data_IF_286687199558
#
_entry.id   IF_286687199558
#
_cell.length_a   1.000
_cell.length_b   1.000
_cell.length_c   1.000
_cell.angle_alpha   90.00
_cell.angle_beta   90.00
_cell.angle_gamma   90.00
#
_symmetry.space_group_name_H-M   'P 1'
#
loop_
_entity.id
_entity.type
_entity.pdbx_description
1 polymer ?
#
# COMPACT_ATOMS: atom_id res chain seq x y z
N UNK A 1 -44.44 -27.11 30.74
CA UNK A 1 -43.66 -26.46 29.22
C UNK A 1 -45.28 -25.75 29.05
N UNK A 2 -44.75 -24.42 29.51
CA UNK A 2 -46.15 -23.18 28.66
C UNK A 2 -45.02 -21.75 29.01
N UNK A 3 -44.33 -21.38 28.45
CA UNK A 3 -43.94 -20.24 29.05
C UNK A 3 -43.81 -19.25 27.45
N UNK A 4 -44.68 -20.19 26.34
CA UNK A 4 -44.63 -19.87 25.05
C UNK A 4 -46.06 -18.74 24.75
N UNK A 5 -47.18 -19.14 25.86
CA UNK A 5 -48.47 -18.13 25.80
C UNK A 5 -48.92 -16.91 26.03
N UNK A 6 -47.67 -16.46 26.92
CA UNK A 6 -47.56 -15.12 27.69
C UNK A 6 -47.21 -14.29 26.64
N UNK A 7 -46.03 -14.53 26.12
CA UNK A 7 -45.74 -13.52 24.74
C UNK A 7 -46.41 -13.51 23.67
N UNK A 8 -47.59 -13.91 23.40
CA UNK A 8 -48.49 -13.78 21.90
C UNK A 8 -49.54 -12.66 22.44
N UNK A 9 -49.76 -12.55 23.91
CA UNK A 9 -51.18 -11.80 23.89
C UNK A 9 -50.68 -10.68 24.27
N UNK A 10 -49.51 -10.10 24.87
CA UNK A 10 -49.07 -8.65 24.80
C UNK A 10 -49.49 -7.55 23.83
N UNK A 11 -49.76 -6.52 23.84
CA UNK A 11 -50.11 -5.46 22.65
C UNK A 11 -48.93 -5.07 21.93
N UNK A 12 -47.94 -5.42 22.62
CA UNK A 12 -46.26 -4.91 21.70
C UNK A 12 -46.07 -6.00 20.85
N UNK A 13 -46.80 -7.28 20.92
CA UNK A 13 -46.67 -8.52 20.20
C UNK A 13 -47.61 -8.10 18.55
N UNK A 14 -48.95 -7.62 18.90
CA UNK A 14 -49.29 -7.43 17.75
C UNK A 14 -48.53 -5.89 17.02
N UNK A 15 -47.45 -5.46 17.05
CA UNK A 15 -47.27 -4.26 17.08
C UNK A 15 -46.34 -4.45 16.32
N UNK A 16 -45.42 -5.88 16.80
CA UNK A 16 -44.21 -6.47 16.42
C UNK A 16 -44.01 -7.66 15.34
N UNK A 17 -45.43 -8.32 15.15
CA UNK A 17 -45.86 -8.78 14.43
C UNK A 17 -47.24 -8.34 12.71
N UNK A 18 -46.57 -6.76 12.76
CA UNK A 18 -47.56 -5.98 11.64
C UNK A 18 -45.96 -6.33 10.92
N UNK A 19 -47.43 -6.10 9.60
CA UNK A 19 -46.29 -6.42 8.22
C UNK A 19 -45.39 -5.90 7.67
N UNK A 20 -46.11 -4.15 8.28
CA UNK A 20 -45.42 -3.13 8.45
C UNK A 20 -43.66 -2.82 9.06
N UNK A 21 -43.92 -3.64 10.06
CA UNK A 21 -42.99 -3.51 11.10
C UNK A 21 -41.69 -4.60 10.83
N UNK A 22 -42.36 -5.76 10.26
CA UNK A 22 -41.32 -6.86 10.03
C UNK A 22 -40.24 -6.20 8.58
N UNK A 23 -41.20 -5.88 7.25
CA UNK A 23 -40.62 -5.25 6.48
C UNK A 23 -39.50 -4.01 6.99
N UNK A 24 -39.65 -3.28 7.52
CA UNK A 24 -39.17 -2.27 8.27
C UNK A 24 -37.61 -2.81 8.96
N UNK A 25 -37.94 -3.46 9.67
CA UNK A 25 -37.04 -4.22 10.64
C UNK A 25 -36.11 -5.04 9.82
N UNK A 26 -36.79 -5.85 8.65
CA UNK A 26 -35.68 -6.49 7.65
C UNK A 26 -34.73 -5.42 6.69
N UNK A 27 -35.67 -4.23 6.38
CA UNK A 27 -34.61 -3.25 5.65
C UNK A 27 -33.79 -2.62 6.20
N UNK A 28 -33.95 -2.18 7.87
CA UNK A 28 -32.82 -1.56 8.81
C UNK A 28 -31.45 -2.53 9.14
N UNK A 29 -32.39 -3.69 8.90
CA UNK A 29 -30.74 -5.14 9.02
C UNK A 29 -30.24 -4.83 7.96
N UNK A 30 -30.91 -4.77 6.76
CA UNK A 30 -30.28 -5.24 5.43
C UNK A 30 -29.39 -3.59 4.97
N UNK A 31 -29.64 -2.37 5.41
CA UNK A 31 -28.90 -1.43 5.55
C UNK A 31 -27.86 -1.19 6.31
N UNK A 32 -28.12 -1.97 7.62
CA UNK A 32 -27.07 -1.54 8.24
C UNK A 32 -26.11 -3.06 8.14
N UNK A 33 -26.21 -4.49 7.74
CA UNK A 33 -25.58 -5.26 7.77
C UNK A 33 -24.69 -5.32 6.12
N UNK A 34 -25.82 -4.76 5.40
CA UNK A 34 -25.30 -5.30 3.87
C UNK A 34 -24.63 -4.27 3.12
N UNK A 35 -25.54 -2.87 3.80
CA UNK A 35 -24.97 -1.30 2.84
C UNK A 35 -24.38 -0.41 3.52
N UNK A 36 -23.70 -0.79 5.05
CA UNK A 36 -22.88 0.55 4.92
C UNK A 36 -21.73 0.49 6.23
N UNK A 37 -21.96 -0.44 6.37
CA UNK A 37 -20.51 -1.31 7.81
C UNK A 37 -20.17 -2.32 7.40
N UNK A 38 -19.26 -2.89 6.46
CA UNK A 38 -18.64 -3.68 6.81
C UNK A 38 -17.39 -3.49 7.43
N UNK A 39 -16.49 -4.15 8.52
CA UNK A 39 -15.62 -3.98 9.10
C UNK A 39 -14.68 -4.39 8.35
N UNK A 40 -14.80 -5.11 6.86
CA UNK A 40 -14.15 -5.73 6.31
C UNK A 40 -13.34 -4.72 5.23
N UNK A 41 -14.51 -3.32 4.59
CA UNK A 41 -14.16 -2.48 4.03
C UNK A 41 -13.14 -1.51 4.54
N UNK A 42 -13.48 -1.11 6.38
CA UNK A 42 -13.15 -0.70 7.08
C UNK A 42 -11.54 -1.30 7.11
N UNK A 43 -10.92 -2.48 7.03
CA UNK A 43 -9.47 -2.98 7.24
C UNK A 43 -9.14 -3.05 6.10
N UNK A 44 -9.60 -3.19 5.03
CA UNK A 44 -8.66 -2.89 3.70
C UNK A 44 -8.26 -1.16 3.31
N UNK A 45 -9.27 -0.35 3.75
CA UNK A 45 -8.77 0.89 3.99
C UNK A 45 -7.62 1.20 4.71
N UNK A 46 -8.13 0.59 5.73
CA UNK A 46 -6.57 0.59 6.89
C UNK A 46 -5.48 0.30 6.67
N UNK A 47 -5.63 -1.13 5.50
CA UNK A 47 -4.51 -1.87 5.40
C UNK A 47 -3.91 -0.30 4.17
N UNK A 48 -4.56 -0.02 2.99
CA UNK A 48 -4.26 0.42 1.73
C UNK A 48 -3.26 2.12 2.51
N UNK A 49 -4.07 2.26 3.49
CA UNK A 49 -3.58 3.46 4.28
C UNK A 49 -2.25 3.35 4.77
N UNK A 50 -2.03 2.64 5.49
CA UNK A 50 -0.54 2.03 5.95
C UNK A 50 0.52 1.20 4.97
N UNK A 51 -0.05 0.98 3.70
CA UNK A 51 0.66 0.84 2.36
C UNK A 51 1.32 2.04 1.86
N UNK A 52 0.08 3.22 1.91
CA UNK A 52 0.50 4.51 1.26
C UNK A 52 1.67 5.10 2.38
N UNK A 53 1.47 4.73 3.90
CA UNK A 53 2.15 5.79 4.05
C UNK A 53 4.12 4.96 4.46
N UNK A 54 3.74 3.99 4.62
CA UNK A 54 4.94 3.04 4.62
C UNK A 54 6.19 3.27 3.11
N UNK A 55 4.96 3.87 1.66
CA UNK A 55 5.66 4.07 0.69
C UNK A 55 6.01 5.23 0.60
N UNK A 56 5.59 6.49 1.35
CA UNK A 56 5.83 8.06 1.65
C UNK A 56 7.22 7.52 2.31
N UNK A 57 7.35 7.39 3.76
CA UNK A 57 8.46 6.59 4.67
C UNK A 57 9.71 6.50 3.30
N UNK A 58 9.56 5.09 2.85
CA UNK A 58 10.57 4.70 1.96
C UNK A 58 11.53 5.64 1.02
N UNK A 59 10.09 6.72 -0.11
CA UNK A 59 10.59 7.37 -0.63
C UNK A 59 11.34 8.69 -0.01
N UNK A 60 11.07 9.17 0.77
CA UNK A 60 11.65 9.62 1.57
C UNK A 60 13.05 9.79 2.43
N UNK A 61 13.40 8.58 2.62
CA UNK A 61 14.56 7.82 3.03
C UNK A 61 15.80 7.77 1.91
N UNK A 62 14.82 7.12 1.02
CA UNK A 62 15.51 7.05 -0.25
C UNK A 62 16.16 8.61 -1.42
N UNK A 63 15.12 9.77 -1.10
CA UNK A 63 15.48 11.30 -1.36
C UNK A 63 16.58 11.44 -0.31
N UNK A 64 16.59 11.67 0.72
CA UNK A 64 17.99 11.17 1.90
C UNK A 64 19.28 11.08 1.29
N UNK A 65 19.02 9.71 1.06
CA UNK A 65 20.14 9.22 0.49
C UNK A 65 21.01 9.31 -1.02
N UNK A 66 20.07 9.72 -1.95
CA UNK A 66 20.21 9.95 -2.56
C UNK A 66 20.86 11.17 -2.75
N UNK A 67 19.92 12.43 -1.78
CA UNK A 67 20.72 14.30 -1.97
C UNK A 67 22.13 13.82 -1.36
N UNK A 68 22.68 13.34 -0.34
CA UNK A 68 23.82 12.83 0.39
C UNK A 68 24.70 12.13 -0.69
N UNK A 69 24.34 11.85 -1.16
CA UNK A 69 25.25 10.82 -2.41
C UNK A 69 25.24 12.17 -3.20
N UNK A 70 24.90 12.83 -4.01
CA UNK A 70 24.60 13.89 -4.63
C UNK A 70 25.60 14.94 -3.90
N UNK A 71 25.44 15.12 -3.00
CA UNK A 71 26.22 16.35 -2.20
C UNK A 71 27.65 16.21 -1.62
N UNK A 72 27.96 14.62 -1.64
CA UNK A 72 29.18 13.90 -1.99
C UNK A 72 29.98 14.34 -3.18
N UNK A 73 29.11 13.73 -4.12
CA UNK A 73 29.91 13.55 -5.38
C UNK A 73 30.04 15.41 -5.88
N UNK A 74 29.27 16.11 -5.69
CA UNK A 74 29.21 17.69 -6.25
C UNK A 74 30.24 18.52 -5.36
N UNK A 75 30.44 17.79 -4.16
CA UNK A 75 32.07 18.48 -3.25
C UNK A 75 32.70 18.44 -3.69
N UNK A 76 33.57 17.26 -4.36
CA UNK A 76 35.16 17.08 -4.48
C UNK A 76 34.65 16.46 -6.54
N UNK A 77 35.59 17.48 -7.30
CA UNK A 77 35.40 16.93 -8.25
C UNK A 77 36.04 15.36 -9.00
N UNK A 78 36.97 15.00 -8.05
CA UNK A 78 38.01 14.09 -8.30
C UNK A 78 37.03 12.93 -8.41
N UNK A 79 36.01 12.88 -7.56
CA UNK A 79 34.84 11.58 -7.41
C UNK A 79 33.88 11.71 -8.28
N UNK A 80 33.70 13.11 -8.64
CA UNK A 80 32.88 13.29 -9.98
C UNK A 80 33.47 12.73 -11.05
N UNK A 81 34.45 12.95 -11.16
CA UNK A 81 35.11 12.32 -12.91
C UNK A 81 35.39 11.00 -12.50
N UNK A 82 35.64 10.19 -11.21
CA UNK A 82 35.53 8.76 -10.83
C UNK A 82 34.28 8.30 -11.45
N UNK A 83 32.79 8.71 -10.63
CA UNK A 83 31.77 8.28 -11.14
C UNK A 83 31.18 8.74 -12.45
N UNK A 84 31.69 9.36 -13.53
CA UNK A 84 31.25 9.42 -14.72
C UNK A 84 32.06 8.57 -15.32
N UNK A 85 33.35 8.39 -15.59
CA UNK A 85 34.22 7.14 -15.61
C UNK A 85 33.22 5.61 -15.89
N UNK A 86 33.32 5.47 -14.30
CA UNK A 86 32.60 4.31 -13.96
C UNK A 86 31.61 3.66 -14.40
N UNK A 87 30.58 4.33 -14.12
CA UNK A 87 29.13 4.67 -14.12
C UNK A 87 28.87 4.71 -15.70
N UNK A 88 29.31 5.83 -16.16
CA UNK A 88 28.74 6.40 -17.49
C UNK A 88 30.16 5.92 -18.73
N UNK A 89 31.21 5.95 -18.26
CA UNK A 89 32.26 5.80 -19.19
C UNK A 89 32.62 6.99 -19.75
N UNK A 90 32.74 7.85 -19.37
CA UNK A 90 32.53 9.21 -19.93
C UNK A 90 34.47 9.27 -19.61
N UNK A 91 35.00 10.13 -21.01
CA UNK A 91 36.42 9.80 -21.30
C UNK A 91 37.04 11.51 -21.83
N UNK A 92 38.14 11.88 -22.03
CA UNK A 92 38.18 13.08 -22.11
C UNK A 92 38.64 13.15 -23.71
N UNK A 93 38.29 14.86 -24.03
CA UNK A 93 38.88 14.70 -25.72
C UNK A 93 39.79 14.07 -26.26
N UNK A 94 40.07 13.00 -26.71
CA UNK A 94 41.80 12.39 -27.49
C UNK A 94 42.11 11.36 -26.38
N UNK A 95 40.77 10.72 -25.37
CA UNK A 95 41.14 9.47 -24.73
C UNK A 95 40.76 8.40 -25.05
N UNK A 96 41.17 7.61 -25.23
CA UNK A 96 40.42 6.01 -25.99
C UNK A 96 40.28 5.02 -24.77
N UNK A 97 38.82 4.80 -24.84
CA UNK A 97 38.18 3.89 -23.78
C UNK A 97 38.17 2.12 -24.51
N UNK A 98 38.96 1.09 -23.88
CA UNK A 98 38.60 -0.30 -24.17
C UNK A 98 37.89 -1.27 -23.40
N UNK A 99 37.33 -2.03 -23.71
CA UNK A 99 36.95 -2.99 -22.55
C UNK A 99 37.45 -3.93 -22.87
N UNK A 100 38.03 -4.81 -21.93
CA UNK A 100 38.77 -6.09 -22.15
C UNK A 100 37.95 -6.95 -20.91
N UNK A 101 37.22 -8.09 -22.14
CA UNK A 101 36.41 -8.95 -21.62
C UNK A 101 37.26 -9.89 -20.86
N UNK A 102 37.31 -10.60 -19.79
CA UNK A 102 38.21 -11.68 -19.30
C UNK A 102 38.26 -12.84 -20.51
N UNK A 103 39.54 -13.27 -20.86
CA UNK A 103 39.40 -14.36 -21.43
C UNK A 103 38.64 -15.65 -21.24
N UNK A 104 37.57 -16.19 -21.72
CA UNK A 104 36.53 -17.81 -22.00
C UNK A 104 37.64 -18.47 -21.91
N UNK A 105 38.38 -18.75 -20.99
CA UNK A 105 38.53 -20.16 -21.66
C UNK A 105 37.73 -21.11 -22.27
N UNK A 106 38.10 -21.33 -23.64
CA UNK A 106 37.10 -21.97 -24.32
C UNK A 106 38.26 -22.88 -24.55
N UNK A 107 37.72 -24.26 -23.63
CA UNK A 107 38.59 -25.55 -23.47
C UNK A 107 37.91 -26.08 -25.01
N UNK A 108 38.82 -26.26 -26.30
CA UNK A 108 38.54 -27.31 -26.97
C UNK A 108 39.79 -26.73 -27.94
#
# INVERSE_FOLDING_TARGET
MSRWQTLRSSTWWKRLTNKYALVTLFFVVWMAFLDSSSALIQWELDARLRALEDGIEFYQRELEETQRQLDELASDPDKLEKFARETYWMHKPGERVALVAPESETDD
#
